data_IF_878939182249
#
_entry.id   IF_878939182249
#
_cell.length_a   1.000
_cell.length_b   1.000
_cell.length_c   1.000
_cell.angle_alpha   90.00
_cell.angle_beta   90.00
_cell.angle_gamma   90.00
#
_symmetry.space_group_name_H-M   'P 1'
#
loop_
_entity.id
_entity.type
_entity.pdbx_description
1 polymer ?
#
# COMPACT_ATOMS: atom_id res chain seq x y z
N UNK A 1 -5.65 6.46 -22.54
CA UNK A 1 -5.07 6.19 -22.70
C UNK A 1 -3.59 6.59 -22.15
N UNK A 2 -3.35 6.27 -21.27
CA UNK A 2 -2.36 6.81 -20.47
C UNK A 2 -1.01 6.68 -20.70
N UNK A 3 0.04 7.65 -20.71
CA UNK A 3 1.19 7.63 -21.57
C UNK A 3 2.33 6.91 -20.83
N UNK A 4 2.82 5.43 -21.03
CA UNK A 4 3.52 4.62 -20.59
C UNK A 4 5.32 5.11 -20.02
N UNK A 5 5.37 6.59 -20.45
CA UNK A 5 6.33 6.94 -19.72
C UNK A 5 6.60 7.63 -18.63
N UNK A 6 5.11 7.72 -18.05
CA UNK A 6 5.01 8.09 -15.80
C UNK A 6 5.55 6.57 -15.25
N UNK A 7 5.40 5.35 -15.56
CA UNK A 7 5.26 4.26 -15.27
C UNK A 7 6.74 3.89 -15.22
N UNK A 8 7.72 4.35 -16.47
CA UNK A 8 8.75 3.63 -16.51
C UNK A 8 9.69 5.07 -15.43
N UNK A 9 9.29 6.26 -14.79
CA UNK A 9 9.86 6.90 -13.85
C UNK A 9 10.05 6.75 -12.55
N UNK A 10 8.54 5.73 -12.18
CA UNK A 10 8.96 5.23 -11.03
C UNK A 10 9.75 3.77 -11.23
N UNK A 11 9.72 2.70 -12.24
CA UNK A 11 11.09 2.07 -12.20
C UNK A 11 12.05 2.66 -11.85
N UNK A 12 12.46 3.34 -12.46
CA UNK A 12 13.81 4.60 -12.20
C UNK A 12 14.31 5.20 -11.55
N UNK A 13 13.32 5.34 -10.62
CA UNK A 13 13.45 5.89 -8.78
C UNK A 13 14.11 4.35 -8.75
N UNK A 14 13.67 3.51 -8.94
CA UNK A 14 14.09 1.72 -7.79
C UNK A 14 15.80 2.24 -8.52
N UNK A 15 16.28 2.22 -9.13
CA UNK A 15 17.17 2.41 -9.74
C UNK A 15 18.49 3.34 -8.92
N UNK A 16 17.80 4.49 -8.98
CA UNK A 16 18.38 5.87 -8.50
C UNK A 16 19.11 5.56 -6.72
N UNK A 17 18.01 4.71 -6.17
CA UNK A 17 18.57 4.68 -5.03
C UNK A 17 19.49 3.67 -4.35
N UNK A 18 20.19 3.26 -4.97
CA UNK A 18 21.59 2.05 -5.54
C UNK A 18 22.94 3.05 -5.16
N UNK A 19 22.95 4.33 -5.20
CA UNK A 19 23.74 5.16 -5.12
C UNK A 19 24.54 6.29 -3.67
N UNK A 20 24.37 5.78 -2.90
CA UNK A 20 25.46 5.93 -1.67
C UNK A 20 24.49 5.19 -0.33
N UNK A 21 25.24 4.09 0.50
CA UNK A 21 25.74 3.95 1.57
C UNK A 21 26.56 4.17 2.43
N UNK A 22 26.69 5.12 3.11
CA UNK A 22 28.44 5.55 3.72
C UNK A 22 28.14 5.03 4.86
N UNK A 23 28.58 3.88 5.66
CA UNK A 23 28.34 3.41 6.80
C UNK A 23 28.25 3.91 8.25
N UNK A 24 27.22 3.78 8.66
CA UNK A 24 26.99 4.17 10.53
C UNK A 24 26.69 3.33 10.84
N UNK A 25 27.63 2.29 11.77
CA UNK A 25 26.74 0.66 12.44
C UNK A 25 26.36 1.06 13.89
N UNK A 26 25.12 0.79 13.49
CA UNK A 26 24.20 0.71 15.45
C UNK A 26 22.77 0.32 14.89
N UNK A 27 22.33 -0.83 15.78
CA UNK A 27 20.65 -1.34 15.76
C UNK A 27 19.98 -1.46 14.51
N UNK A 28 19.92 -3.00 14.26
CA UNK A 28 18.65 -3.15 13.48
C UNK A 28 18.79 -4.61 12.45
N UNK A 29 18.99 -5.76 13.67
CA UNK A 29 18.85 -6.75 13.11
C UNK A 29 17.44 -7.60 12.85
N UNK A 30 16.84 -6.83 11.58
CA UNK A 30 15.56 -7.85 10.85
C UNK A 30 15.86 -6.76 9.54
N UNK A 31 17.08 -6.72 8.83
CA UNK A 31 17.24 -6.58 7.19
C UNK A 31 17.57 -7.45 6.69
N UNK A 32 16.75 -8.15 6.27
CA UNK A 32 17.08 -9.21 5.08
C UNK A 32 16.01 -10.53 4.46
N UNK A 33 14.69 -9.91 4.97
CA UNK A 33 13.43 -10.60 4.31
C UNK A 33 13.51 -10.23 2.82
N UNK A 34 13.91 -11.00 1.83
CA UNK A 34 14.63 -10.53 0.30
C UNK A 34 13.94 -9.48 -0.05
N UNK A 35 15.21 -8.44 0.03
CA UNK A 35 14.67 -7.23 -1.01
C UNK A 35 14.02 -7.49 -2.54
N UNK A 36 14.42 -8.02 -2.98
CA UNK A 36 14.01 -8.61 -4.51
C UNK A 36 12.31 -8.76 -4.41
N UNK A 37 12.30 -9.37 -3.69
CA UNK A 37 10.69 -9.52 -3.58
C UNK A 37 9.77 -8.47 -3.04
N UNK A 38 9.96 -7.61 -2.12
CA UNK A 38 9.29 -6.78 -1.53
C UNK A 38 9.44 -5.62 -3.50
N UNK A 39 10.23 -5.27 -3.89
CA UNK A 39 10.74 -4.84 -5.62
C UNK A 39 9.34 -5.20 -6.26
N UNK A 40 9.66 -6.58 -6.52
CA UNK A 40 8.57 -7.35 -7.36
C UNK A 40 7.17 -7.19 -7.42
N UNK A 41 6.73 -7.60 -5.56
CA UNK A 41 5.17 -7.04 -5.12
C UNK A 41 5.35 -5.60 -5.31
N UNK A 42 5.69 -4.66 -5.05
CA UNK A 42 5.25 -3.61 -5.57
C UNK A 42 5.19 -2.96 -6.99
N UNK A 43 5.98 -3.61 -8.05
CA UNK A 43 5.86 -3.90 -9.40
C UNK A 43 4.24 -4.56 -9.64
N UNK A 44 3.90 -5.24 -8.89
CA UNK A 44 2.48 -6.03 -9.62
C UNK A 44 1.30 -5.20 -9.32
N UNK A 45 1.57 -3.95 -8.09
CA UNK A 45 0.31 -3.27 -7.67
C UNK A 45 0.45 -2.18 -7.78
N UNK A 46 2.06 -1.13 -8.26
CA UNK A 46 2.09 0.13 -8.27
C UNK A 46 1.08 0.69 -9.33
N UNK A 47 0.66 0.52 -11.02
CA UNK A 47 -1.09 0.90 -11.64
C UNK A 47 -2.12 1.18 -11.13
N UNK A 48 -2.27 -0.01 -9.98
CA UNK A 48 -3.76 0.41 -9.42
C UNK A 48 -3.72 1.42 -7.84
N UNK A 49 -2.27 1.17 -7.17
CA UNK A 49 -2.11 1.71 -6.64
C UNK A 49 -2.12 3.64 -6.57
N UNK A 50 -1.52 3.63 -8.20
CA UNK A 50 -1.54 4.98 -8.44
C UNK A 50 -2.44 6.06 -9.24
N UNK A 51 -3.13 4.86 -9.49
CA UNK A 51 -4.70 5.34 -9.70
C UNK A 51 -5.54 5.84 -8.84
N UNK A 52 -5.47 5.22 -7.49
CA UNK A 52 -6.42 5.29 -6.18
C UNK A 52 -5.38 6.37 -5.67
N UNK A 53 -4.04 6.88 -5.55
CA UNK A 53 -3.44 7.94 -5.01
C UNK A 53 -3.76 9.52 -5.73
N UNK A 54 -3.76 8.81 -7.00
CA UNK A 54 -3.69 10.51 -7.58
C UNK A 54 -5.24 11.03 -7.56
N UNK A 55 -6.17 10.26 -7.26
CA UNK A 55 -7.58 10.44 -6.88
C UNK A 55 -7.90 11.07 -5.59
N UNK A 56 -7.19 10.35 -4.78
CA UNK A 56 -7.08 10.89 -2.79
C UNK A 56 -6.50 12.21 -2.72
N UNK A 57 -4.91 12.21 -2.99
CA UNK A 57 -4.20 13.32 -3.03
C UNK A 57 -4.79 14.29 -3.62
N UNK A 58 -5.23 14.73 -4.42
CA UNK A 58 -5.59 15.53 -5.16
C UNK A 58 -6.71 16.02 -4.73
N UNK A 59 -7.72 15.35 -3.63
CA UNK A 59 -9.13 15.95 -3.29
C UNK A 59 -8.72 16.59 -2.03
N UNK A 60 -9.00 17.79 -2.30
CA UNK A 60 -8.46 19.25 -1.16
C UNK A 60 -9.67 18.87 -0.03
N UNK A 61 -10.76 18.33 -0.02
CA UNK A 61 -11.53 18.47 0.84
C UNK A 61 -11.57 17.11 1.84
N UNK A 62 -10.03 15.79 1.78
CA UNK A 62 -10.04 15.22 2.57
C UNK A 62 -8.52 16.30 3.27
N UNK A 63 -8.86 15.71 4.85
CA UNK A 63 -7.34 16.13 5.52
C UNK A 63 -6.37 14.89 5.79
N UNK A 64 -5.27 15.21 5.58
CA UNK A 64 -4.23 14.73 5.47
C UNK A 64 -3.67 13.36 6.04
N UNK A 65 -4.20 12.88 7.52
CA UNK A 65 -4.57 11.56 8.09
C UNK A 65 -5.70 10.69 7.39
N UNK A 66 -6.93 11.90 6.81
CA UNK A 66 -7.96 10.54 6.55
C UNK A 66 -7.04 10.14 5.19
N UNK A 67 -6.65 11.12 3.93
CA UNK A 67 -5.38 10.46 2.73
C UNK A 67 -4.67 9.41 3.10
N UNK A 68 -3.89 9.29 4.00
CA UNK A 68 -3.24 8.79 4.59
C UNK A 68 -3.74 7.31 5.01
N UNK A 69 -4.56 7.53 5.37
CA UNK A 69 -5.24 5.92 6.26
C UNK A 69 -6.36 5.30 4.85
N UNK A 70 -6.43 6.35 3.62
CA UNK A 70 -7.17 5.39 2.53
C UNK A 70 -6.22 5.17 1.77
N UNK A 71 -4.98 6.16 1.26
CA UNK A 71 -3.77 5.20 0.89
C UNK A 71 -3.83 4.11 1.88
N UNK A 72 -3.27 3.43 2.74
CA UNK A 72 -3.35 2.43 3.42
C UNK A 72 -4.09 1.28 3.12
N UNK A 73 -5.46 1.67 3.21
CA UNK A 73 -6.43 0.81 3.09
C UNK A 73 -6.35 0.61 1.72
N UNK A 74 -6.43 1.26 0.64
CA UNK A 74 -6.06 0.52 -0.75
C UNK A 74 -5.03 -0.31 -1.18
N UNK A 75 -3.58 -0.13 -0.45
CA UNK A 75 -2.67 -0.81 -0.58
C UNK A 75 -2.75 -2.31 0.02
N UNK A 76 -3.07 -2.15 1.25
CA UNK A 76 -3.34 -3.44 2.06
C UNK A 76 -4.63 -4.19 0.86
N UNK A 77 -5.63 -3.90 0.75
CA UNK A 77 -6.70 -4.64 -0.20
C UNK A 77 -6.14 -4.77 -1.45
N UNK A 78 -5.31 -4.35 -2.54
CA UNK A 78 -4.30 -5.14 -3.58
C UNK A 78 -3.37 -5.81 -2.57
N UNK A 79 -2.66 -5.74 -1.49
CA UNK A 79 -1.81 -7.14 -1.92
C UNK A 79 -2.68 -7.88 -0.76
N UNK A 80 -4.04 -8.37 -0.70
CA UNK A 80 -4.81 -9.48 0.16
C UNK A 80 -4.35 -10.31 -0.99
N UNK A 81 -4.73 -9.85 -2.85
CA UNK A 81 -4.20 -10.76 -3.61
C UNK A 81 -3.07 -11.11 -4.33
N UNK A 82 -2.14 -10.47 -3.36
CA UNK A 82 -0.52 -11.07 -4.12
C UNK A 82 -0.65 -12.30 -3.65
N UNK A 83 0.00 -13.58 -4.75
CA UNK A 83 0.49 -14.38 -3.95
C UNK A 83 2.13 -14.59 -4.80
N UNK A 84 3.05 -14.93 -4.14
CA UNK A 84 4.31 -15.12 -4.47
C UNK A 84 4.75 -16.97 -4.31
N UNK A 85 5.00 -17.78 -5.58
CA UNK A 85 4.91 -19.01 -5.52
C UNK A 85 3.76 -19.91 -5.04
N UNK A 86 2.90 -19.05 -5.66
CA UNK A 86 1.51 -19.77 -5.12
C UNK A 86 0.81 -19.49 -3.42
N UNK A 87 1.65 -19.22 -2.82
CA UNK A 87 1.60 -18.57 -1.65
C UNK A 87 0.97 -17.15 -0.96
N UNK A 88 0.05 -16.39 0.09
CA UNK A 88 -0.14 -15.58 0.26
C UNK A 88 0.84 -15.12 1.20
N UNK A 89 1.09 -13.30 0.55
CA UNK A 89 2.47 -12.90 0.83
C UNK A 89 2.39 -12.67 2.83
N UNK A 90 2.82 -13.11 3.70
CA UNK A 90 3.07 -12.91 4.77
C UNK A 90 2.82 -11.03 5.10
N UNK A 91 1.73 -11.19 6.67
CA UNK A 91 1.58 -9.66 7.27
C UNK A 91 2.81 -8.63 7.66
N UNK A 92 4.26 -9.81 7.96
CA UNK A 92 5.15 -8.49 7.85
C UNK A 92 5.44 -7.63 6.47
N UNK A 93 5.53 -8.68 5.45
CA UNK A 93 5.63 -8.55 4.14
C UNK A 93 5.08 -7.24 3.29
N UNK A 94 3.94 -7.40 4.22
CA UNK A 94 2.49 -6.31 3.75
C UNK A 94 2.71 -5.56 4.35
N UNK A 95 3.27 -5.41 5.49
CA UNK A 95 3.44 -3.71 5.96
C UNK A 95 4.40 -3.24 5.51
N UNK A 96 5.42 -3.70 5.51
CA UNK A 96 6.65 -3.29 4.96
C UNK A 96 7.01 -2.71 3.54
N UNK A 97 5.85 -3.72 2.57
CA UNK A 97 5.39 -3.14 0.98
C UNK A 97 4.93 -1.92 1.17
N UNK A 98 3.66 -1.73 2.07
CA UNK A 98 2.60 -0.49 2.21
C UNK A 98 3.50 0.57 2.21
N UNK A 99 4.08 0.32 3.96
CA UNK A 99 5.27 1.73 3.76
C UNK A 99 5.93 2.63 2.82
N UNK A 100 6.90 1.89 2.40
CA UNK A 100 7.53 1.89 1.33
C UNK A 100 6.61 2.62 -0.19
N UNK A 101 5.98 1.43 -0.28
CA UNK A 101 5.03 2.21 -1.69
C UNK A 101 4.21 3.22 -1.24
N UNK A 102 3.27 3.62 0.05
CA UNK A 102 2.77 4.66 0.73
C UNK A 102 3.78 5.60 0.35
N UNK A 103 4.88 5.77 0.82
CA UNK A 103 5.98 6.64 0.83
C UNK A 103 6.64 7.27 -1.19
N UNK A 104 6.42 6.46 -1.61
CA UNK A 104 6.27 6.54 -3.37
C UNK A 104 5.62 7.37 -3.92
N UNK A 105 4.61 6.90 -3.60
CA UNK A 105 3.36 7.39 -4.01
C UNK A 105 2.89 8.82 -3.93
N UNK A 106 3.31 9.51 -2.23
CA UNK A 106 3.14 10.67 -2.23
C UNK A 106 4.51 11.38 -2.94
N UNK A 107 5.27 10.66 -2.85
CA UNK A 107 6.73 11.64 -3.90
C UNK A 107 5.87 11.68 -5.32
N UNK A 108 5.76 10.83 -5.69
CA UNK A 108 5.33 10.55 -7.44
C UNK A 108 4.16 11.85 -7.52
N UNK A 109 3.05 11.51 -6.75
CA UNK A 109 1.80 12.18 -7.00
C UNK A 109 2.06 13.72 -6.44
N UNK A 110 2.29 13.95 -5.27
CA UNK A 110 2.20 15.10 -4.52
C UNK A 110 3.57 15.77 -4.40
N UNK A 111 4.76 15.58 -5.08
CA UNK A 111 6.05 16.43 -5.20
C UNK A 111 5.59 18.04 -4.58
N UNK A 112 4.77 18.33 -5.79
CA UNK A 112 5.02 19.84 -6.11
C UNK A 112 3.65 20.36 -4.83
N UNK A 113 3.01 19.19 -4.20
CA UNK A 113 2.08 19.97 -2.92
C UNK A 113 2.31 20.45 -2.18
N UNK A 114 1.70 21.88 -2.05
CA UNK A 114 2.02 22.37 -0.01
C UNK A 114 2.05 21.53 1.01
N UNK A 115 1.34 20.58 0.90
CA UNK A 115 1.17 19.59 1.93
C UNK A 115 2.33 18.65 1.87
N UNK A 116 3.00 18.62 0.93
CA UNK A 116 3.61 17.67 0.87
C UNK A 116 4.78 16.49 2.02
N UNK A 117 5.37 18.05 2.75
CA UNK A 117 6.30 17.66 3.77
C UNK A 117 5.27 17.12 4.96
N UNK A 118 3.91 17.65 5.32
CA UNK A 118 3.01 17.40 6.30
C UNK A 118 2.78 15.71 6.10
N UNK A 119 2.14 15.09 4.46
CA UNK A 119 2.16 14.24 4.30
C UNK A 119 3.03 13.07 4.36
N UNK A 120 4.29 13.64 4.32
CA UNK A 120 5.35 12.48 4.74
C UNK A 120 5.69 12.45 5.80
N UNK A 121 5.81 13.50 6.33
CA UNK A 121 6.08 13.55 7.94
C UNK A 121 4.92 12.31 8.69
N UNK A 122 3.69 13.12 8.89
CA UNK A 122 2.65 12.21 9.59
C UNK A 122 2.03 10.91 8.50
N UNK A 123 2.58 10.64 7.58
CA UNK A 123 2.83 8.68 7.03
C UNK A 123 4.00 7.75 7.78
N UNK A 124 4.79 8.69 8.50
CA UNK A 124 5.64 7.74 9.21
C UNK A 124 5.32 7.59 10.76
N UNK A 125 4.93 9.02 10.88
CA UNK A 125 4.19 8.85 12.18
C UNK A 125 2.81 7.69 12.53
N UNK A 126 2.07 7.77 12.20
CA UNK A 126 0.72 7.18 11.55
C UNK A 126 0.47 6.17 10.76
N UNK A 127 1.57 5.48 9.78
CA UNK A 127 1.57 4.69 8.57
C UNK A 127 1.97 2.99 9.72
N UNK A 128 2.51 3.15 10.46
CA UNK A 128 2.93 1.76 11.11
C UNK A 128 1.66 1.31 11.94
N UNK A 129 0.75 1.89 13.11
CA UNK A 129 -0.03 1.68 13.81
C UNK A 129 -1.45 1.42 12.96
N UNK A 130 -1.49 2.57 11.50
CA UNK A 130 -2.77 1.98 10.90
C UNK A 130 -2.77 0.59 10.12
N UNK A 131 -1.03 0.31 9.66
CA UNK A 131 -1.19 -1.17 9.53
C UNK A 131 -1.01 -2.33 9.95
N UNK A 132 -0.59 -2.08 11.10
CA UNK A 132 -0.63 -3.06 12.16
C UNK A 132 -2.53 -3.40 12.53
N UNK A 133 -3.24 -2.17 12.90
CA UNK A 133 -4.89 -2.45 12.85
C UNK A 133 -5.15 -3.20 11.59
N UNK A 134 -5.27 -2.93 10.29
CA UNK A 134 -5.50 -3.50 8.74
C UNK A 134 -5.49 -4.85 9.15
N UNK A 135 -3.63 -5.62 9.23
CA UNK A 135 -3.46 -6.71 9.33
C UNK A 135 -4.02 -6.99 10.42
N UNK A 136 -4.55 -6.60 11.83
CA UNK A 136 -5.36 -7.63 12.92
C UNK A 136 -6.99 -7.65 12.64
N UNK A 137 -7.25 -6.77 11.35
CA UNK A 137 -8.64 -7.00 11.15
C UNK A 137 -9.13 -8.00 10.10
N UNK A 138 -7.53 -7.68 9.48
CA UNK A 138 -7.43 -8.97 7.87
C UNK A 138 -7.37 -10.66 8.69
N UNK A 139 -6.70 -10.57 9.97
CA UNK A 139 -6.96 -11.78 10.56
C UNK A 139 -7.98 -12.28 11.43
N UNK A 140 -9.04 -11.39 11.46
CA UNK A 140 -10.37 -11.70 12.49
C UNK A 140 -10.89 -11.96 11.49
N UNK A 141 -11.22 -11.57 10.45
CA UNK A 141 -12.13 -11.70 9.10
C UNK A 141 -12.19 -12.81 8.64
N UNK A 142 -12.48 -13.97 9.71
CA UNK A 142 -12.67 -15.49 9.18
C UNK A 142 -13.57 -15.50 8.01
N UNK A 143 -13.08 -15.22 6.81
CA UNK A 143 -14.06 -15.06 5.94
C UNK A 143 -15.08 -16.72 5.74
N UNK A 144 -15.10 -17.43 6.08
CA UNK A 144 -16.15 -18.68 7.15
C UNK A 144 -17.63 -17.79 7.87
N UNK A 145 -17.46 -16.80 7.80
CA UNK A 145 -18.52 -15.44 8.43
C UNK A 145 -19.57 -15.12 6.77
N UNK A 146 -18.56 -15.09 5.71
CA UNK A 146 -18.95 -13.59 4.81
C UNK A 146 -19.56 -15.19 3.55
N UNK A 147 -18.88 -16.51 3.79
CA UNK A 147 -19.94 -17.19 2.82
C UNK A 147 -21.27 -17.49 3.50
N UNK A 148 -21.48 -17.67 4.77
CA UNK A 148 -22.93 -17.83 4.79
C UNK A 148 -24.03 -16.90 4.77
N UNK A 149 -23.40 -15.61 4.76
CA UNK A 149 -24.31 -14.60 4.42
C UNK A 149 -24.55 -14.03 3.07
N UNK A 150 -23.51 -14.69 2.16
CA UNK A 150 -24.09 -14.66 0.63
C UNK A 150 -25.30 -15.29 -0.33
N UNK A 151 -25.61 -16.41 0.59
CA UNK A 151 -26.37 -17.77 0.62
C UNK A 151 -28.15 -17.06 0.84
N UNK A 152 -28.36 -16.21 1.57
CA UNK A 152 -29.47 -16.04 2.61
C UNK A 152 -29.82 -14.83 1.98
N UNK A 153 -29.03 -13.68 1.33
CA UNK A 153 -29.49 -12.41 0.37
C UNK A 153 -30.87 -12.48 -0.47
N UNK A 154 -30.00 -13.83 -1.06
CA UNK A 154 -30.80 -14.04 -2.36
C UNK A 154 -32.50 -14.72 -2.72
N UNK A 155 -32.94 -15.24 -1.18
CA UNK A 155 -34.23 -15.61 -1.13
C UNK A 155 -35.35 -15.38 -0.92
N UNK A 156 -35.43 -14.03 -1.01
CA UNK A 156 -36.16 -12.52 -0.53
C UNK A 156 -36.95 -12.16 -1.60
N UNK A 157 -36.62 -12.24 -2.85
CA UNK A 157 -37.49 -11.28 -3.42
C UNK A 157 -38.41 -11.89 -4.55
N UNK A 158 -38.87 -13.30 -4.27
CA UNK A 158 -39.75 -13.94 -5.48
C UNK A 158 -41.02 -14.66 -4.39
N UNK A 159 -41.52 -13.71 -3.81
CA UNK A 159 -42.92 -13.88 -3.55
C UNK A 159 -44.09 -12.56 -3.33
N UNK A 160 -44.44 -11.90 -4.19
CA UNK A 160 -46.24 -11.70 -4.06
C UNK A 160 -45.93 -11.28 -5.88
#
# INVERSE_FOLDING_TARGET
MFPIQKMNDVEKYVEISHGKEDMSAGEGLIEMEHKEDHDAIMSLISGDAMTGAELILHDSSLPIPVKITKLLGIIMTLLESVQLNGAKISGTVKKAVSLQLLTRLIHFVASDSKDFDDLIHLSQIMGPDILETLIEVSKGVNLTAVEKHKETCCFGLLSK
#
